data_IF_407302401981
#
_entry.id   IF_407302401981
#
_cell.length_a   1.000
_cell.length_b   1.000
_cell.length_c   1.000
_cell.angle_alpha   90.00
_cell.angle_beta   90.00
_cell.angle_gamma   90.00
#
_symmetry.space_group_name_H-M   'P 1'
#
loop_
_entity.id
_entity.type
_entity.pdbx_description
1 polymer ?
#
# COMPACT_ATOMS: atom_id res chain seq x y z
N UNK A 1 5.20 -7.62 14.08
CA UNK A 1 5.02 -7.76 12.48
C UNK A 1 3.01 -7.51 12.44
N UNK A 2 3.20 -6.16 11.39
CA UNK A 2 2.08 -6.00 11.43
C UNK A 2 1.14 -6.75 10.09
N UNK A 3 0.06 -7.55 10.65
CA UNK A 3 -0.65 -8.72 9.62
C UNK A 3 -1.30 -8.72 9.27
N UNK A 4 -2.00 -7.54 9.67
CA UNK A 4 -3.74 -7.29 9.43
C UNK A 4 -4.04 -6.21 8.73
N UNK A 5 -3.21 -5.46 8.07
CA UNK A 5 -3.48 -4.70 7.24
C UNK A 5 -2.80 -5.12 5.56
N UNK A 6 -1.64 -5.85 5.79
CA UNK A 6 -1.59 -6.83 4.51
C UNK A 6 -2.72 -7.64 4.14
N UNK A 7 -2.86 -8.18 5.45
CA UNK A 7 -4.18 -9.80 4.78
C UNK A 7 -5.32 -8.79 4.85
N UNK A 8 -5.82 -7.34 4.84
CA UNK A 8 -6.86 -6.28 4.26
C UNK A 8 -6.21 -5.97 3.02
N UNK A 9 -5.09 -5.91 2.51
CA UNK A 9 -5.00 -5.58 1.01
C UNK A 9 -5.15 -7.07 0.35
N UNK A 10 -4.57 -8.34 0.46
CA UNK A 10 -4.80 -9.36 -0.28
C UNK A 10 -6.03 -9.86 -0.22
N UNK A 11 -6.87 -9.79 1.32
CA UNK A 11 -8.30 -10.03 0.95
C UNK A 11 -9.17 -9.23 -0.37
N UNK A 12 -8.80 -8.37 -0.65
CA UNK A 12 -9.47 -7.36 -1.59
C UNK A 12 -8.60 -7.92 -3.23
N UNK A 13 -7.72 -8.94 -3.17
CA UNK A 13 -7.10 -9.57 -4.27
C UNK A 13 -5.90 -8.52 -4.84
N UNK A 14 -5.32 -7.90 -4.12
CA UNK A 14 -4.49 -7.02 -4.51
C UNK A 14 -2.62 -7.62 -4.12
N UNK A 15 -1.61 -7.52 -4.59
CA UNK A 15 -0.66 -7.72 -4.31
C UNK A 15 0.01 -6.91 -3.01
N UNK A 16 0.64 -7.21 -2.17
CA UNK A 16 1.02 -6.57 -1.49
C UNK A 16 2.67 -7.31 -0.87
N UNK A 17 3.58 -6.19 -0.50
CA UNK A 17 4.51 -6.06 -0.11
C UNK A 17 4.83 -5.74 1.07
N UNK A 18 5.67 -6.07 1.83
CA UNK A 18 5.86 -5.45 3.36
C UNK A 18 7.58 -5.38 3.33
N UNK A 19 7.74 -4.20 3.77
CA UNK A 19 9.07 -3.87 3.35
C UNK A 19 9.73 -3.16 5.28
N UNK A 20 10.78 -3.28 5.51
CA UNK A 20 11.35 -2.41 7.17
C UNK A 20 11.87 -1.70 6.31
N UNK A 21 11.80 -0.29 7.07
CA UNK A 21 12.57 1.08 6.52
C UNK A 21 13.25 1.44 8.33
N UNK A 22 14.73 1.57 8.22
CA UNK A 22 15.28 2.03 9.07
C UNK A 22 15.49 3.18 9.27
N UNK A 23 15.29 3.90 10.25
CA UNK A 23 15.35 5.36 10.62
C UNK A 23 17.08 5.48 11.05
N UNK A 24 17.97 6.61 10.57
CA UNK A 24 19.24 7.19 10.84
C UNK A 24 19.16 7.60 12.51
N UNK A 25 18.38 7.59 13.35
CA UNK A 25 17.72 7.59 14.98
C UNK A 25 17.93 5.78 15.11
N UNK A 26 17.32 4.99 14.32
CA UNK A 26 17.33 3.34 14.70
C UNK A 26 16.21 3.27 14.66
N UNK A 27 15.10 3.87 14.31
CA UNK A 27 13.83 2.90 14.78
C UNK A 27 13.63 2.01 13.34
N UNK A 28 12.88 0.75 13.47
CA UNK A 28 12.32 0.26 12.26
C UNK A 28 10.98 0.57 12.27
N UNK A 29 10.42 1.91 10.58
CA UNK A 29 9.09 1.76 10.29
C UNK A 29 8.81 0.50 9.57
N UNK A 30 7.51 -0.09 9.53
CA UNK A 30 6.81 -0.91 8.85
C UNK A 30 6.10 -0.14 7.38
N UNK A 31 6.39 -0.65 5.99
CA UNK A 31 5.98 0.00 5.19
C UNK A 31 5.06 -1.20 4.27
N UNK A 32 3.79 -0.86 3.88
CA UNK A 32 3.32 -1.65 2.99
C UNK A 32 3.07 -1.07 1.91
N UNK A 33 3.21 -1.96 0.55
CA UNK A 33 3.24 -1.69 -1.04
C UNK A 33 2.12 -2.47 -1.81
N UNK A 34 1.35 -1.72 -2.05
CA UNK A 34 0.34 -2.29 -3.36
C UNK A 34 1.15 -2.00 -5.16
N UNK A 35 2.20 -2.14 -5.50
CA UNK A 35 2.70 -2.47 -6.52
C UNK A 35 1.78 -2.18 -7.69
N UNK A 36 0.36 -2.82 -7.92
CA UNK A 36 -0.43 -2.44 -8.53
C UNK A 36 -1.63 -2.34 -8.55
N UNK A 37 -3.00 -2.03 -9.58
CA UNK A 37 -4.21 -2.76 -9.52
C UNK A 37 -4.49 -4.25 -9.53
N UNK A 38 -5.16 -4.54 -8.84
CA UNK A 38 -5.74 -5.85 -9.21
C UNK A 38 -6.26 -6.48 -10.44
N UNK A 39 -6.67 -5.63 -11.35
CA UNK A 39 -7.09 -6.12 -12.42
C UNK A 39 -6.19 -5.76 -13.83
N UNK A 40 -4.71 -5.33 -13.21
CA UNK A 40 -3.12 -5.11 -14.17
C UNK A 40 -2.70 -6.01 -14.54
N UNK A 41 -3.15 -6.36 -16.04
CA UNK A 41 -2.69 -7.27 -16.68
C UNK A 41 -0.73 -7.39 -16.41
N UNK A 42 -0.26 -8.62 -16.06
CA UNK A 42 1.23 -8.37 -15.89
C UNK A 42 2.24 -8.05 -16.94
N UNK A 43 1.67 -8.03 -18.18
CA UNK A 43 2.16 -7.88 -19.30
C UNK A 43 2.50 -6.49 -20.18
N UNK A 44 1.41 -5.55 -19.56
CA UNK A 44 1.39 -3.97 -19.97
C UNK A 44 2.77 -3.25 -18.74
N UNK A 45 3.26 -3.70 -18.80
CA UNK A 45 4.82 -3.34 -17.94
C UNK A 45 4.89 -2.25 -19.15
N UNK A 46 4.33 -0.93 -18.28
CA UNK A 46 4.88 0.46 -18.40
C UNK A 46 6.03 0.43 -16.64
N UNK A 47 7.41 -0.05 -17.11
CA UNK A 47 8.00 -0.52 -15.85
C UNK A 47 8.20 1.02 -14.92
N UNK A 48 7.26 2.17 -14.60
CA UNK A 48 7.07 3.50 -14.21
C UNK A 48 5.91 3.77 -13.97
N UNK A 49 5.53 3.49 -12.55
CA UNK A 49 4.42 3.39 -12.00
C UNK A 49 4.88 4.56 -11.21
N UNK A 50 3.88 5.72 -11.25
CA UNK A 50 4.24 7.05 -10.35
C UNK A 50 4.16 5.94 -8.71
N UNK A 51 5.26 6.69 -8.13
CA UNK A 51 4.76 6.47 -6.26
C UNK A 51 3.94 7.14 -5.82
N UNK A 52 3.38 7.09 -4.87
CA UNK A 52 2.73 7.58 -3.96
C UNK A 52 2.78 7.29 -2.71
N UNK A 53 3.54 8.03 -2.09
CA UNK A 53 3.43 7.50 -0.51
C UNK A 53 2.17 7.88 0.46
N UNK A 54 1.26 7.34 1.44
CA UNK A 54 0.74 7.43 2.05
C UNK A 54 1.19 7.97 3.66
N UNK A 55 0.83 8.32 4.12
CA UNK A 55 1.12 8.64 5.58
C UNK A 55 0.19 9.13 6.50
N UNK A 56 -0.13 8.30 7.39
CA UNK A 56 -1.05 8.13 8.56
C UNK A 56 -1.56 9.78 9.35
N UNK A 57 -2.33 10.25 9.60
CA UNK A 57 -2.42 11.10 10.49
C UNK A 57 -2.10 10.67 12.18
N UNK A 58 -2.10 11.42 12.97
CA UNK A 58 -1.81 11.21 14.60
C UNK A 58 -2.84 10.27 15.19
N UNK A 59 -2.41 9.27 16.01
CA UNK A 59 -3.08 8.41 16.50
C UNK A 59 -3.95 7.61 15.97
N UNK A 60 -3.37 7.15 14.65
CA UNK A 60 -3.90 6.44 13.77
C UNK A 60 -2.59 5.36 12.71
N UNK A 61 -3.13 4.38 12.09
CA UNK A 61 -2.13 3.67 11.29
C UNK A 61 -2.90 3.87 9.77
N UNK A 62 -1.72 2.73 8.84
CA UNK A 62 -2.09 2.69 7.55
C UNK A 62 -3.24 2.10 7.00
N UNK A 63 -4.13 1.62 8.26
CA UNK A 63 -5.29 0.85 7.75
C UNK A 63 -6.18 2.41 7.36
N UNK A 64 -6.05 3.20 7.93
CA UNK A 64 -7.47 4.62 7.35
C UNK A 64 -7.50 4.40 5.73
N UNK A 65 -6.62 4.16 4.92
CA UNK A 65 -6.83 4.33 3.70
C UNK A 65 -7.21 2.85 3.13
N UNK A 66 -7.66 1.74 3.91
CA UNK A 66 -7.74 0.30 3.44
C UNK A 66 -8.87 0.43 4.41
N UNK A 67 -9.36 0.88 4.94
CA UNK A 67 -10.92 -0.16 6.01
C UNK A 67 -12.20 0.29 5.18
N UNK A 68 -12.11 0.38 3.80
CA UNK A 68 -13.43 0.76 3.11
C UNK A 68 -13.19 -0.41 2.04
N UNK A 69 -14.29 -0.66 1.16
CA UNK A 69 -14.05 -1.81 0.01
C UNK A 69 -13.36 -0.83 -1.07
N UNK A 70 -13.06 -1.31 -2.00
CA UNK A 70 -12.20 -0.79 -3.08
C UNK A 70 -12.38 0.30 -3.95
N UNK A 71 -13.85 0.85 -4.37
CA UNK A 71 -14.17 1.56 -4.90
C UNK A 71 -14.29 2.99 -3.65
N UNK A 72 -14.04 2.84 -2.87
CA UNK A 72 -13.54 3.56 -1.35
C UNK A 72 -12.32 3.77 -0.37
N UNK A 73 -11.54 2.86 -0.80
CA UNK A 73 -10.32 2.88 -0.18
C UNK A 73 -9.13 3.76 -0.85
N UNK A 74 -8.35 4.78 -0.33
CA UNK A 74 -7.56 5.51 -0.95
C UNK A 74 -6.40 4.57 -1.59
N UNK A 75 -5.89 3.63 -0.65
CA UNK A 75 -4.66 3.22 -1.20
C UNK A 75 -5.10 2.42 -2.26
N UNK A 76 -6.42 1.65 -2.67
CA UNK A 76 -6.69 0.86 -3.54
C UNK A 76 -7.20 1.65 -4.83
N UNK A 77 -7.89 2.34 -4.76
CA UNK A 77 -8.21 3.65 -5.62
C UNK A 77 -6.94 3.58 -6.29
N UNK A 78 -6.03 4.20 -5.71
CA UNK A 78 -4.38 4.47 -6.36
C UNK A 78 -3.58 3.49 -6.98
N UNK A 79 -3.60 2.30 -6.67
CA UNK A 79 -3.52 1.10 -7.00
C UNK A 79 -4.14 0.76 -8.30
N UNK A 80 -5.29 0.73 -8.71
CA UNK A 80 -6.60 0.68 -9.70
C UNK A 80 -6.35 1.67 -10.68
N UNK A 81 -5.95 3.49 -10.32
CA UNK A 81 -5.77 4.07 -11.36
C UNK A 81 -3.90 4.03 -11.79
N UNK A 82 -3.28 2.91 -11.65
CA UNK A 82 -1.92 2.98 -12.09
C UNK A 82 -0.64 3.13 -11.01
N UNK A 83 -0.85 3.28 -9.79
CA UNK A 83 0.48 3.99 -8.80
C UNK A 83 0.48 3.15 -8.56
N UNK A 84 1.94 3.09 -8.07
CA UNK A 84 3.11 2.12 -6.93
C UNK A 84 2.50 2.66 -5.81
N UNK A 85 1.68 2.00 -4.95
CA UNK A 85 1.39 2.88 -3.58
C UNK A 85 2.12 2.22 -2.19
N UNK A 86 2.48 3.39 -1.58
CA UNK A 86 3.28 2.89 -0.41
C UNK A 86 2.50 3.21 0.75
N UNK A 87 2.36 2.37 1.90
CA UNK A 87 1.31 2.94 2.99
C UNK A 87 2.80 3.04 4.26
N UNK A 88 2.84 4.21 4.83
CA UNK A 88 3.98 3.71 6.17
C UNK A 88 3.32 4.16 7.05
N UNK A 89 4.16 3.11 8.48
CA UNK A 89 4.25 3.38 9.80
C UNK A 89 5.18 3.36 10.46
#
# INVERSE_FOLDING_TARGET
KHYYQAEMIAYWGYEVETHDVITEDGYILSMLRIPRGRDSQANNASCHRAPILLVHGLFVDASEFLLNPPPSSPGMILADAGFDVFLLN
#
